data_IF_526688778632
#
_entry.id   IF_526688778632
#
_cell.length_a   1.000
_cell.length_b   1.000
_cell.length_c   1.000
_cell.angle_alpha   90.00
_cell.angle_beta   90.00
_cell.angle_gamma   90.00
#
_symmetry.space_group_name_H-M   'P 1'
#
loop_
_entity.id
_entity.type
_entity.pdbx_description
1 polymer ?
#
# COMPACT_ATOMS: atom_id res chain seq x y z
N UNK A 1 -29.75 15.20 -3.22
CA UNK A 1 -29.77 14.96 -2.23
C UNK A 1 -29.53 13.15 -1.93
N UNK A 2 -27.98 12.80 -1.55
CA UNK A 2 -27.57 13.50 -0.53
C UNK A 2 -26.05 13.45 -0.88
N UNK A 3 -25.05 14.18 -1.59
CA UNK A 3 -23.48 14.05 -1.70
C UNK A 3 -23.29 14.59 -0.37
N UNK A 4 -23.47 13.86 0.77
CA UNK A 4 -22.86 14.36 2.17
C UNK A 4 -21.95 13.06 2.98
N UNK A 5 -21.67 11.40 2.18
CA UNK A 5 -20.91 10.44 2.75
C UNK A 5 -19.57 10.65 2.17
N UNK A 6 -19.47 11.01 0.74
CA UNK A 6 -17.78 10.37 0.36
C UNK A 6 -17.08 11.58 1.00
N UNK A 7 -17.28 12.81 1.50
CA UNK A 7 -16.37 13.83 2.32
C UNK A 7 -15.98 13.59 3.77
N UNK A 8 -17.06 12.70 4.47
CA UNK A 8 -16.57 12.00 5.62
C UNK A 8 -15.61 10.89 5.62
N UNK A 9 -15.21 10.57 4.84
CA UNK A 9 -14.01 9.18 4.55
C UNK A 9 -12.75 9.84 4.73
N UNK A 10 -13.00 11.27 3.85
CA UNK A 10 -11.56 11.90 4.24
C UNK A 10 -11.35 12.43 5.77
N UNK A 11 -12.12 11.49 6.63
CA UNK A 11 -11.67 11.71 8.10
C UNK A 11 -10.54 10.77 8.46
N UNK A 12 -9.35 11.71 8.24
CA UNK A 12 -8.02 11.33 9.27
C UNK A 12 -6.93 10.56 8.40
N UNK A 13 -6.93 10.83 7.16
CA UNK A 13 -5.61 10.57 6.39
C UNK A 13 -4.50 11.04 6.20
N UNK A 14 -5.64 12.71 5.67
CA UNK A 14 -5.28 14.29 5.02
C UNK A 14 -4.26 14.74 5.86
N UNK A 15 -3.07 15.03 5.72
CA UNK A 15 -2.16 16.24 6.02
C UNK A 15 -2.45 16.64 7.18
N UNK A 16 -0.66 16.78 8.01
CA UNK A 16 0.11 17.34 9.36
C UNK A 16 -1.19 18.43 9.80
N UNK A 17 -1.87 18.49 10.70
CA UNK A 17 -2.00 18.82 12.03
C UNK A 17 -3.09 17.93 13.22
N UNK A 18 -2.14 17.18 14.25
CA UNK A 18 -2.79 16.55 15.34
C UNK A 18 -2.83 15.10 14.80
N UNK A 19 -1.77 14.21 14.73
CA UNK A 19 -1.57 12.82 15.07
C UNK A 19 -2.51 11.84 15.15
N UNK A 20 -2.61 10.89 14.58
CA UNK A 20 -1.37 10.14 14.73
C UNK A 20 -1.09 8.77 13.66
N UNK A 21 -0.46 9.05 12.32
CA UNK A 21 -0.48 8.14 11.10
C UNK A 21 0.22 8.57 9.99
N UNK A 22 0.45 7.76 9.14
CA UNK A 22 1.43 7.99 7.87
C UNK A 22 0.41 6.77 6.85
N UNK A 23 0.10 7.70 5.41
CA UNK A 23 -0.13 7.16 4.68
C UNK A 23 0.27 7.18 3.39
N UNK A 24 0.16 5.87 2.24
CA UNK A 24 0.89 5.74 1.44
C UNK A 24 0.29 4.72 0.74
N UNK A 25 -0.05 5.58 -0.94
CA UNK A 25 -1.52 4.57 -1.79
C UNK A 25 -0.25 4.18 -2.43
N UNK A 26 -0.90 2.99 -2.73
CA UNK A 26 -0.37 1.51 -3.64
C UNK A 26 0.25 2.14 -5.00
N UNK A 27 -0.58 3.10 -5.91
CA UNK A 27 0.11 3.57 -6.94
C UNK A 27 1.08 4.38 -6.99
N UNK A 28 1.18 5.49 -5.65
CA UNK A 28 2.33 6.18 -5.27
C UNK A 28 3.82 5.39 -5.13
N UNK A 29 3.46 4.36 -4.50
CA UNK A 29 4.52 3.06 -4.27
C UNK A 29 5.32 2.68 -5.39
N UNK A 30 4.39 2.51 -6.74
CA UNK A 30 4.76 1.83 -7.54
C UNK A 30 5.09 2.70 -8.68
N UNK A 31 4.86 4.06 -8.59
CA UNK A 31 5.56 4.69 -9.64
C UNK A 31 7.06 4.68 -9.18
N UNK A 32 7.41 4.81 -7.63
CA UNK A 32 8.56 4.55 -7.02
C UNK A 32 9.33 3.42 -7.73
N UNK A 33 8.81 1.96 -7.29
CA UNK A 33 9.35 1.04 -7.43
C UNK A 33 9.82 0.43 -8.36
N UNK A 34 8.61 0.27 -10.05
CA UNK A 34 8.96 -0.47 -10.59
C UNK A 34 10.00 0.49 -11.43
N UNK A 35 10.57 1.55 -11.98
CA UNK A 35 11.70 1.83 -12.17
C UNK A 35 12.93 1.53 -12.47
N UNK A 36 13.01 1.26 -10.82
CA UNK A 36 14.28 0.14 -9.95
C UNK A 36 14.28 -1.45 -10.21
N UNK A 37 12.93 -1.96 -10.36
CA UNK A 37 12.85 -3.02 -10.94
C UNK A 37 13.24 -3.28 -12.10
N UNK A 38 12.56 -2.60 -13.20
CA UNK A 38 12.93 -2.29 -14.66
C UNK A 38 14.21 -2.28 -14.83
N UNK A 39 14.62 -1.32 -13.71
CA UNK A 39 16.66 -0.82 -14.40
C UNK A 39 17.44 -2.19 -13.55
N UNK A 40 16.64 -3.00 -12.49
CA UNK A 40 17.88 -3.67 -11.87
C UNK A 40 18.97 -4.74 -13.26
N UNK A 41 19.49 -5.38 -12.74
CA UNK A 41 20.15 -6.07 -13.98
C UNK A 41 20.66 -7.48 -13.01
N UNK A 42 20.06 -8.98 -13.35
CA UNK A 42 19.00 -8.17 -14.26
C UNK A 42 17.65 -7.87 -14.17
N UNK A 43 16.90 -7.45 -14.82
CA UNK A 43 15.84 -6.81 -14.56
C UNK A 43 14.93 -8.07 -13.89
N UNK A 44 13.93 -7.32 -12.84
CA UNK A 44 12.66 -8.04 -12.22
C UNK A 44 11.72 -8.19 -12.93
N UNK A 45 11.11 -6.54 -13.63
CA UNK A 45 10.02 -6.69 -14.54
C UNK A 45 10.56 -6.33 -15.39
N UNK A 46 9.97 -6.92 -16.39
CA UNK A 46 9.41 -6.35 -18.09
C UNK A 46 8.34 -5.77 -18.47
N UNK A 47 8.52 -5.08 -19.57
CA UNK A 47 6.82 -4.77 -20.26
C UNK A 47 5.94 -5.81 -20.09
N UNK A 48 4.40 -5.82 -19.89
CA UNK A 48 3.55 -6.97 -20.10
C UNK A 48 3.63 -7.86 -18.93
N UNK A 49 4.61 -7.62 -18.03
CA UNK A 49 4.68 -8.64 -16.53
C UNK A 49 3.77 -8.60 -15.69
N UNK A 50 3.58 -9.57 -15.36
CA UNK A 50 2.40 -9.57 -14.13
C UNK A 50 2.84 -9.29 -12.65
N UNK A 51 2.53 -8.03 -12.39
CA UNK A 51 2.89 -7.32 -11.22
C UNK A 51 2.12 -8.09 -10.15
N UNK A 52 3.09 -8.57 -9.37
CA UNK A 52 2.55 -9.69 -8.10
C UNK A 52 3.10 -9.20 -7.13
N UNK A 53 1.57 -8.76 -6.22
CA UNK A 53 1.50 -7.86 -4.37
C UNK A 53 1.35 -8.83 -3.85
N UNK A 54 1.86 -8.66 -2.48
CA UNK A 54 1.54 -9.18 -1.07
C UNK A 54 1.47 -8.15 -0.16
N UNK A 55 0.51 -8.32 0.25
CA UNK A 55 0.09 -7.01 1.80
C UNK A 55 0.01 -8.12 2.78
N UNK A 56 0.96 -7.57 4.29
CA UNK A 56 1.03 -7.79 5.55
C UNK A 56 0.94 -6.93 6.45
N UNK A 57 0.15 -7.10 7.81
CA UNK A 57 -0.01 -6.07 8.44
C UNK A 57 1.14 -7.07 10.09
N UNK A 58 1.14 -6.03 10.79
CA UNK A 58 1.73 -6.75 12.16
C UNK A 58 0.65 -7.40 12.66
N UNK A 59 1.55 -8.79 12.37
CA UNK A 59 0.40 -10.38 12.96
C UNK A 59 0.21 -9.99 14.55
N UNK A 60 0.00 -11.79 15.15
CA UNK A 60 -0.49 -12.10 16.28
C UNK A 60 0.03 -11.30 17.22
N UNK A 61 1.91 -11.25 17.67
CA UNK A 61 2.48 -10.72 18.32
C UNK A 61 2.17 -9.33 18.60
N UNK A 62 1.36 -8.42 18.48
CA UNK A 62 0.97 -7.10 18.66
C UNK A 62 -0.10 -6.75 19.70
N UNK A 63 -0.70 -7.96 19.82
CA UNK A 63 -1.80 -8.65 20.88
C UNK A 63 -1.15 -7.46 22.19
N UNK A 64 -1.99 -6.07 22.21
CA UNK A 64 -2.23 -5.45 22.90
C UNK A 64 -1.49 -4.64 23.73
N UNK A 65 -0.25 -4.75 24.13
CA UNK A 65 0.62 -3.66 24.16
C UNK A 65 0.93 -2.37 23.73
N UNK A 66 1.15 -2.26 22.12
CA UNK A 66 1.68 -1.25 21.18
C UNK A 66 0.23 -0.55 20.91
N UNK A 67 0.13 0.48 20.72
CA UNK A 67 -0.50 1.85 20.18
C UNK A 67 -0.61 1.76 19.17
N UNK A 68 0.34 0.92 18.21
CA UNK A 68 0.42 0.78 16.59
C UNK A 68 -0.21 -0.29 16.22
N UNK A 69 -0.46 0.19 14.53
CA UNK A 69 -0.81 -0.58 13.64
C UNK A 69 0.20 -0.59 12.22
N UNK A 70 0.49 -1.48 11.65
CA UNK A 70 1.48 -1.55 10.82
C UNK A 70 1.13 -2.26 9.58
N UNK A 71 0.92 -1.95 8.75
CA UNK A 71 0.40 -2.67 7.21
C UNK A 71 1.52 -2.32 5.86
N UNK A 72 2.07 -3.33 5.72
CA UNK A 72 3.49 -3.10 4.24
C UNK A 72 3.02 -3.72 2.94
N UNK A 73 3.80 -4.03 2.00
CA UNK A 73 3.25 -4.27 0.61
C UNK A 73 4.42 -4.79 0.58
N UNK A 74 5.09 -5.70 -0.23
CA UNK A 74 5.93 -6.27 -1.08
C UNK A 74 5.68 -6.82 -2.68
N UNK A 75 6.61 -6.72 -3.78
CA UNK A 75 6.88 -7.24 -4.89
C UNK A 75 7.22 -8.49 -4.70
N UNK A 76 6.12 -9.27 -5.58
CA UNK A 76 6.29 -11.09 -5.12
C UNK A 76 7.55 -11.16 -6.48
N UNK A 77 7.73 -9.69 -7.88
CA UNK A 77 8.29 -10.74 -8.48
C UNK A 77 10.25 -10.70 -8.13
N UNK A 78 10.29 -10.17 -6.81
CA UNK A 78 11.47 -10.02 -6.48
C UNK A 78 12.27 -11.55 -6.05
N UNK A 79 11.39 -12.78 -5.78
CA UNK A 79 11.51 -13.43 -5.32
C UNK A 79 11.86 -13.63 -3.73
N UNK A 80 12.90 -14.13 -3.73
CA UNK A 80 13.32 -14.48 -1.82
C UNK A 80 13.53 -13.75 -1.45
N UNK A 81 14.10 -12.32 -2.41
CA UNK A 81 14.65 -11.12 -2.16
C UNK A 81 13.42 -10.19 -0.89
N UNK A 82 11.94 -10.60 -1.53
CA UNK A 82 10.81 -10.25 -0.28
C UNK A 82 10.85 -10.61 1.04
N UNK A 83 11.84 -11.22 1.47
CA UNK A 83 11.73 -12.45 2.90
C UNK A 83 12.52 -10.94 3.91
N UNK A 84 13.36 -10.38 3.06
CA UNK A 84 14.05 -9.43 3.39
C UNK A 84 13.22 -7.87 4.17
N UNK A 85 13.59 -7.70 5.30
CA UNK A 85 12.95 -6.41 5.70
C UNK A 85 13.09 -5.05 4.57
N UNK A 86 14.39 -4.80 3.94
CA UNK A 86 14.30 -3.88 3.10
C UNK A 86 13.40 -3.87 1.79
N UNK A 87 12.49 -4.81 1.58
CA UNK A 87 11.62 -5.06 0.64
C UNK A 87 10.14 -5.14 1.11
N UNK A 88 10.30 -4.58 2.47
CA UNK A 88 8.47 -4.82 2.89
C UNK A 88 8.19 -2.96 3.20
N UNK A 89 7.97 -2.51 1.88
CA UNK A 89 7.25 -0.57 2.03
C UNK A 89 5.91 -0.67 3.29
N UNK A 90 6.55 0.18 4.48
CA UNK A 90 5.30 0.67 4.67
C UNK A 90 4.24 1.22 3.89
N UNK A 91 2.68 0.63 4.02
CA UNK A 91 1.94 1.70 3.29
C UNK A 91 0.92 2.15 4.15
N UNK A 92 0.50 1.40 5.51
CA UNK A 92 0.20 2.56 6.71
C UNK A 92 0.27 2.53 7.62
N UNK A 93 0.70 3.20 8.48
CA UNK A 93 1.58 3.21 9.93
C UNK A 93 -0.10 4.19 10.55
N UNK A 94 -0.49 3.54 11.50
CA UNK A 94 -1.31 4.29 12.47
C UNK A 94 -0.80 4.17 14.41
N UNK A 95 -0.88 5.15 14.84
CA UNK A 95 -0.98 5.00 16.33
C UNK A 95 -2.33 4.72 17.08
N UNK A 96 -2.97 3.41 16.98
CA UNK A 96 -4.23 2.86 17.74
C UNK A 96 -4.04 1.73 17.82
N UNK A 97 -4.94 1.14 18.53
CA UNK A 97 -5.97 0.13 18.82
C UNK A 97 -5.93 -0.05 17.46
N UNK A 98 -5.72 -1.59 16.71
CA UNK A 98 -5.98 -2.17 15.97
C UNK A 98 -8.16 -2.33 16.73
N UNK A 99 -8.59 -1.73 15.33
CA UNK A 99 -10.57 -2.17 15.26
C UNK A 99 -10.60 -2.58 13.87
N UNK A 100 -11.75 -3.10 13.88
CA UNK A 100 -12.57 -3.28 12.61
C UNK A 100 -12.82 -2.49 11.94
N UNK A 101 -13.05 -1.02 12.36
CA UNK A 101 -13.37 0.08 11.87
C UNK A 101 -12.47 0.50 11.27
N UNK A 102 -11.32 0.67 11.80
CA UNK A 102 -10.14 1.24 11.56
C UNK A 102 -9.47 0.21 9.91
N UNK A 103 -9.80 -0.43 10.64
CA UNK A 103 -8.83 -1.72 9.24
C UNK A 103 -10.10 -1.60 8.12
N UNK A 104 -11.49 -1.49 8.23
CA UNK A 104 -12.24 -1.41 6.95
C UNK A 104 -12.20 -0.20 6.35
N UNK A 105 -12.28 0.90 7.11
CA UNK A 105 -11.37 1.98 6.18
C UNK A 105 -10.38 1.71 5.56
N UNK A 106 -9.06 1.54 5.81
CA UNK A 106 -7.90 1.54 5.05
C UNK A 106 -7.72 0.17 4.26
N UNK A 107 -8.66 -0.88 4.29
CA UNK A 107 -8.95 -1.98 3.27
C UNK A 107 -9.59 -1.17 2.09
N UNK A 108 -10.87 -0.57 2.43
CA UNK A 108 -11.78 0.13 1.60
C UNK A 108 -10.92 0.85 0.52
N UNK A 109 -9.65 1.84 0.88
CA UNK A 109 -9.23 2.59 0.11
C UNK A 109 -8.22 1.50 -0.49
N UNK A 110 -7.47 0.65 -0.31
CA UNK A 110 -5.86 -0.21 -1.00
C UNK A 110 -7.09 -1.19 -1.97
N UNK A 111 -8.45 -1.29 -1.44
CA UNK A 111 -9.60 -1.68 -2.70
C UNK A 111 -9.57 -1.72 -3.82
N UNK A 112 -10.20 0.03 -3.88
CA UNK A 112 -10.46 0.70 -4.31
C UNK A 112 -9.39 1.14 -5.96
N UNK A 113 -8.12 1.13 -4.78
CA UNK A 113 -6.29 1.37 -5.79
C UNK A 113 -6.35 0.25 -6.48
N UNK A 114 -6.33 -1.33 -5.92
CA UNK A 114 -6.39 -2.37 -6.59
C UNK A 114 -7.12 -2.50 -7.57
N UNK A 115 -8.48 -2.25 -7.40
CA UNK A 115 -9.63 -2.35 -8.56
C UNK A 115 -8.99 -1.59 -9.70
N UNK A 116 -8.74 -0.62 -10.03
CA UNK A 116 -8.25 0.26 -10.72
C UNK A 116 -7.42 -0.15 -11.44
N UNK A 117 -5.95 -0.66 -10.59
CA UNK A 117 -4.80 -1.33 -11.36
C UNK A 117 -5.30 -2.57 -11.95
N UNK A 118 -6.10 -3.16 -11.26
CA UNK A 118 -6.30 -4.71 -12.19
C UNK A 118 -7.50 -4.15 -13.18
N UNK A 119 -8.14 -3.13 -13.73
CA UNK A 119 -9.23 -2.82 -14.54
C UNK A 119 -8.17 -2.07 -16.16
N UNK A 120 -6.91 -1.92 -15.59
CA UNK A 120 -6.56 -0.38 -16.25
C UNK A 120 -4.81 -0.88 -16.84
N UNK A 121 -4.40 -1.78 -15.57
CA UNK A 121 -2.96 -2.30 -15.40
C UNK A 121 -2.14 -1.01 -14.96
N UNK A 122 -0.95 -0.84 -14.67
CA UNK A 122 0.20 0.13 -14.11
C UNK A 122 0.91 0.42 -15.45
N UNK A 123 1.02 1.97 -15.72
CA UNK A 123 2.20 2.37 -16.36
C UNK A 123 2.39 3.44 -16.45
N UNK A 124 3.53 3.37 -16.27
CA UNK A 124 4.51 4.16 -15.83
C UNK A 124 4.82 5.68 -16.57
N UNK A 125 5.67 6.76 -16.22
CA UNK A 125 5.49 7.70 -16.69
C UNK A 125 5.87 7.62 -18.32
N UNK A 126 6.28 6.79 -18.78
CA UNK A 126 7.08 6.77 -20.01
C UNK A 126 5.62 5.94 -20.82
N UNK A 127 4.67 5.75 -20.06
CA UNK A 127 3.71 4.77 -20.99
C UNK A 127 3.91 3.22 -21.12
N UNK A 128 4.91 2.69 -20.33
CA UNK A 128 5.13 1.61 -20.59
C UNK A 128 3.98 0.26 -19.54
N UNK A 129 3.31 -0.07 -19.91
CA UNK A 129 3.05 -1.35 -19.17
C UNK A 129 3.40 -2.63 -18.62
#
# INVERSE_FOLDING_TARGET
TNGENDDLLQLEFTNSQNRNGAFRTIVSLLHTLVPFLVSCDPPVLKNGDTLKLRFSGDGRQVGRSQSHVLMTMCVLNEGEAVLTPNKQYTICLYIGKESYQSLQTVAKLFTSELNELQNNGFTDEQGNT
#
